data_IF_657670874173
#
_entry.id   IF_657670874173
#
_cell.length_a   1.000
_cell.length_b   1.000
_cell.length_c   1.000
_cell.angle_alpha   90.00
_cell.angle_beta   90.00
_cell.angle_gamma   90.00
#
_symmetry.space_group_name_H-M   'P 1'
#
loop_
_entity.id
_entity.type
_entity.pdbx_description
1 polymer ?
#
# COMPACT_ATOMS: atom_id res chain seq x y z
N UNK A 1 -10.81 2.93 -69.07
CA UNK A 1 -9.54 2.97 -68.46
C UNK A 1 -9.77 3.75 -67.18
N UNK A 2 -10.62 5.52 -66.93
CA UNK A 2 -11.16 5.88 -65.93
C UNK A 2 -12.28 5.55 -65.38
N UNK A 3 -13.02 4.36 -65.93
CA UNK A 3 -14.34 3.90 -64.82
C UNK A 3 -13.80 2.80 -64.08
N UNK A 4 -11.97 2.12 -64.46
CA UNK A 4 -11.58 1.14 -63.38
C UNK A 4 -10.95 1.77 -62.04
N UNK A 5 -10.07 3.11 -62.62
CA UNK A 5 -9.93 3.71 -61.66
C UNK A 5 -10.79 4.09 -60.35
N UNK A 6 -12.03 4.56 -60.85
CA UNK A 6 -13.11 4.99 -59.42
C UNK A 6 -13.08 3.48 -58.86
N UNK A 7 -13.49 2.07 -59.17
CA UNK A 7 -13.77 1.41 -58.90
C UNK A 7 -12.84 0.57 -57.83
N UNK A 8 -11.42 0.86 -58.42
CA UNK A 8 -10.28 0.58 -57.40
C UNK A 8 -10.65 1.53 -56.33
N UNK A 9 -10.71 2.87 -56.19
CA UNK A 9 -10.81 4.02 -55.35
C UNK A 9 -12.18 3.36 -54.39
N UNK A 10 -13.02 3.06 -54.78
CA UNK A 10 -14.59 2.53 -54.10
C UNK A 10 -13.59 1.72 -53.10
N UNK A 11 -13.47 0.62 -53.69
CA UNK A 11 -12.69 -1.18 -53.13
C UNK A 11 -11.90 -0.17 -51.71
N UNK A 12 -10.77 0.78 -52.59
CA UNK A 12 -9.92 1.09 -51.00
C UNK A 12 -10.27 1.91 -49.81
N UNK A 13 -11.26 2.18 -50.18
CA UNK A 13 -12.29 3.17 -49.53
C UNK A 13 -12.92 2.46 -48.45
N UNK A 14 -13.34 0.95 -48.77
CA UNK A 14 -14.26 -0.01 -48.00
C UNK A 14 -13.72 -0.45 -47.02
N UNK A 15 -11.97 -1.06 -47.16
CA UNK A 15 -11.03 -1.37 -46.61
C UNK A 15 -10.78 -0.94 -44.89
N UNK A 16 -11.11 0.74 -44.97
CA UNK A 16 -10.65 1.30 -44.40
C UNK A 16 -11.37 1.20 -42.88
N UNK A 17 -12.81 0.75 -42.89
CA UNK A 17 -13.23 0.85 -41.63
C UNK A 17 -13.98 -0.37 -40.78
N UNK A 18 -12.35 -1.37 -41.41
CA UNK A 18 -12.64 -2.73 -40.17
C UNK A 18 -11.65 -2.68 -39.74
N UNK A 19 -10.83 -1.79 -39.36
CA UNK A 19 -9.77 -1.80 -38.85
C UNK A 19 -10.12 -0.97 -37.37
N UNK A 20 -11.23 -1.39 -36.65
CA UNK A 20 -11.36 -1.30 -35.43
C UNK A 20 -11.96 -2.23 -34.27
N UNK A 21 -10.16 -2.98 -34.26
CA UNK A 21 -10.41 -4.02 -33.10
C UNK A 21 -11.17 -3.42 -31.92
N UNK A 22 -12.85 -4.04 -32.01
CA UNK A 22 -13.11 -4.10 -30.61
C UNK A 22 -12.45 -4.94 -30.06
N UNK A 23 -11.19 -5.06 -28.95
CA UNK A 23 -9.91 -5.64 -27.95
C UNK A 23 -10.98 -4.87 -26.86
N UNK A 24 -11.88 -5.95 -26.79
CA UNK A 24 -12.81 -5.86 -25.23
C UNK A 24 -12.01 -6.01 -24.19
N UNK A 25 -10.68 -5.29 -23.73
CA UNK A 25 -9.48 -5.67 -22.73
C UNK A 25 -10.53 -5.56 -21.68
N UNK A 26 -10.88 -6.65 -21.06
CA UNK A 26 -11.21 -7.32 -19.60
C UNK A 26 -10.09 -6.32 -18.38
N UNK A 27 -10.40 -5.62 -17.83
CA UNK A 27 -9.50 -4.91 -16.84
C UNK A 27 -9.15 -6.36 -15.61
N UNK A 28 -10.13 -6.81 -15.63
CA UNK A 28 -10.02 -7.90 -13.95
C UNK A 28 -10.82 -7.28 -13.37
N UNK A 29 -11.23 -8.28 -12.67
CA UNK A 29 -12.25 -7.32 -11.07
C UNK A 29 -10.92 -6.73 -10.40
N UNK A 30 -11.12 -5.14 -9.97
CA UNK A 30 -10.09 -4.85 -8.98
C UNK A 30 -9.63 -6.07 -7.99
N UNK A 31 -8.77 -5.78 -7.43
CA UNK A 31 -8.31 -6.51 -6.27
C UNK A 31 -8.49 -6.04 -4.94
N UNK A 32 -8.93 -7.45 -3.91
CA UNK A 32 -9.52 -6.80 -2.84
C UNK A 32 -8.11 -6.84 -1.47
N UNK A 33 -8.05 -5.40 -1.48
CA UNK A 33 -7.10 -4.74 -0.86
C UNK A 33 -6.94 -4.94 1.16
N UNK A 34 -8.31 -5.49 1.38
CA UNK A 34 -8.73 -6.05 2.85
C UNK A 34 -7.95 -7.92 2.73
N UNK A 35 -8.32 -8.24 1.77
CA UNK A 35 -7.47 -9.47 1.44
C UNK A 35 -6.29 -9.34 1.03
N UNK A 36 -5.79 -8.72 0.73
CA UNK A 36 -4.15 -8.60 0.22
C UNK A 36 -3.30 -8.14 1.89
N UNK A 37 -4.49 -7.57 2.55
CA UNK A 37 -3.63 -7.13 4.31
C UNK A 37 -3.50 -8.69 5.20
N UNK A 38 -5.16 -8.81 5.27
CA UNK A 38 -4.87 -10.46 6.17
C UNK A 38 -3.67 -11.22 5.89
N UNK A 39 -2.77 -11.60 7.15
CA UNK A 39 -2.21 -12.22 7.39
C UNK A 39 -0.78 -11.91 8.49
N UNK A 40 0.51 -12.81 8.56
CA UNK A 40 1.34 -12.05 9.46
C UNK A 40 2.85 -11.58 8.97
N UNK A 41 2.86 -10.19 9.07
CA UNK A 41 3.93 -9.18 8.20
C UNK A 41 4.65 -9.39 9.28
N UNK A 42 6.23 -9.28 8.91
CA UNK A 42 7.76 -8.74 9.55
C UNK A 42 7.99 -7.76 8.97
N UNK A 43 8.79 -6.37 9.95
CA UNK A 43 9.17 -5.54 9.88
C UNK A 43 10.59 -6.08 8.82
N UNK A 44 10.79 -5.89 7.68
CA UNK A 44 11.71 -5.51 6.92
C UNK A 44 12.60 -4.78 6.86
N UNK A 45 12.99 -3.42 7.01
CA UNK A 45 13.17 -2.21 6.95
C UNK A 45 12.90 -1.20 7.69
N UNK A 46 13.71 0.07 8.36
CA UNK A 46 12.96 1.13 8.91
C UNK A 46 14.01 2.60 8.49
N UNK A 47 13.18 3.21 7.75
CA UNK A 47 14.14 4.58 7.58
C UNK A 47 13.43 5.63 8.32
N UNK A 48 14.19 6.76 9.41
CA UNK A 48 13.88 7.67 10.10
C UNK A 48 14.18 8.69 8.99
N UNK A 49 13.53 10.13 9.14
CA UNK A 49 13.24 11.35 8.53
C UNK A 49 13.70 12.50 9.34
N UNK A 50 14.16 13.18 9.15
CA UNK A 50 14.37 14.16 10.35
C UNK A 50 13.36 15.70 9.62
N UNK A 51 11.91 15.83 9.54
CA UNK A 51 11.20 16.76 9.12
C UNK A 51 11.47 18.02 9.75
N UNK A 52 12.02 18.42 10.76
CA UNK A 52 12.27 19.23 11.34
C UNK A 52 13.28 20.37 10.93
N UNK A 53 14.42 19.86 10.00
CA UNK A 53 15.53 20.29 9.33
C UNK A 53 15.29 20.24 8.21
N UNK A 54 16.73 19.46 7.47
CA UNK A 54 16.67 20.03 5.77
C UNK A 54 16.14 18.03 5.49
N UNK A 55 15.74 17.33 6.05
CA UNK A 55 15.14 16.40 5.63
C UNK A 55 15.94 15.09 5.32
N UNK A 56 16.73 15.01 6.10
CA UNK A 56 17.40 14.07 6.18
C UNK A 56 16.98 12.55 6.41
N UNK A 57 17.13 11.11 5.74
CA UNK A 57 17.16 10.16 5.88
C UNK A 57 18.14 8.82 6.67
N UNK A 58 17.82 8.26 7.66
CA UNK A 58 18.51 7.34 8.36
C UNK A 58 18.09 5.72 8.22
N UNK A 59 18.76 5.23 8.08
CA UNK A 59 18.50 3.71 7.73
C UNK A 59 18.60 3.40 9.48
N UNK A 60 17.40 3.08 10.27
CA UNK A 60 17.57 2.53 11.83
C UNK A 60 17.45 1.40 11.92
N UNK A 61 16.88 -0.03 10.75
CA UNK A 61 16.97 -1.21 10.78
C UNK A 61 18.09 -1.41 11.53
N UNK A 62 19.49 -1.12 11.44
CA UNK A 62 20.30 -2.13 11.96
C UNK A 62 20.46 -2.03 13.37
N UNK A 63 19.75 -1.10 14.19
CA UNK A 63 20.09 -0.60 15.70
C UNK A 63 18.59 -1.47 16.79
N UNK A 64 17.67 -2.23 15.99
CA UNK A 64 17.19 -3.28 16.45
C UNK A 64 16.09 -4.56 15.80
N UNK A 65 15.84 -5.02 16.43
CA UNK A 65 15.82 -6.71 16.56
C UNK A 65 14.23 -7.20 15.71
N UNK A 66 14.52 -5.68 14.34
CA UNK A 66 12.84 -5.81 13.94
C UNK A 66 12.73 -7.73 13.59
N UNK A 67 13.54 -8.51 13.57
CA UNK A 67 13.34 -9.90 13.15
C UNK A 67 12.19 -10.29 13.99
N UNK A 68 12.03 -10.11 15.39
CA UNK A 68 11.77 -10.48 16.37
C UNK A 68 9.66 -9.44 16.39
N UNK A 69 9.68 -8.77 15.46
CA UNK A 69 8.40 -7.41 15.31
C UNK A 69 7.65 -8.40 14.35
N UNK A 70 6.26 -8.72 14.62
CA UNK A 70 5.33 -9.06 13.85
C UNK A 70 3.96 -8.71 13.78
N UNK A 71 3.33 -8.19 13.11
CA UNK A 71 1.76 -7.83 13.12
C UNK A 71 1.18 -8.85 11.92
N UNK A 72 -0.17 -9.34 12.67
CA UNK A 72 -1.07 -9.98 12.60
C UNK A 72 -2.27 -9.17 12.19
N UNK A 73 -2.64 -9.13 10.67
CA UNK A 73 -3.88 -9.01 10.77
C UNK A 73 -5.10 -9.86 10.16
N UNK A 74 -5.87 -9.91 10.97
CA UNK A 74 -7.04 -11.45 10.75
C UNK A 74 -8.25 -10.97 9.71
N UNK A 75 -9.03 -11.97 9.54
CA UNK A 75 -10.06 -11.60 8.52
C UNK A 75 -11.24 -10.91 9.42
N UNK A 76 -11.34 -11.32 10.93
CA UNK A 76 -12.36 -10.46 11.59
C UNK A 76 -12.22 -9.23 11.81
N UNK A 77 -10.92 -8.40 10.88
CA UNK A 77 -10.85 -7.46 11.50
C UNK A 77 -9.87 -7.15 13.00
N UNK A 78 -9.48 -8.31 13.64
CA UNK A 78 -8.34 -8.53 14.98
C UNK A 78 -7.53 -7.80 14.10
N UNK A 79 -6.10 -7.31 14.79
CA UNK A 79 -4.69 -7.29 14.57
C UNK A 79 -3.80 -8.16 16.13
N UNK A 80 -2.98 -8.49 15.67
CA UNK A 80 -2.29 -8.73 17.45
C UNK A 80 -0.75 -8.40 16.36
N UNK A 81 0.31 -8.24 17.39
CA UNK A 81 1.35 -7.82 17.22
C UNK A 81 2.38 -8.83 18.61
N UNK A 82 2.83 -9.10 17.86
CA UNK A 82 4.61 -10.19 18.56
C UNK A 82 5.70 -8.99 18.39
N UNK A 83 6.33 -9.02 20.11
CA UNK A 83 7.58 -8.10 19.68
C UNK A 83 7.98 -8.40 20.97
N UNK A 84 9.83 -8.89 20.71
CA UNK A 84 10.27 -9.35 21.93
C UNK A 84 11.02 -7.65 22.67
N UNK A 85 11.35 -7.39 23.82
CA UNK A 85 11.69 -6.19 24.63
C UNK A 85 12.95 -5.67 24.16
N UNK A 86 13.60 -6.27 22.77
CA UNK A 86 14.82 -5.19 22.28
C UNK A 86 13.91 -4.49 21.06
N UNK A 87 12.81 -4.52 20.57
CA UNK A 87 12.27 -3.88 19.58
C UNK A 87 11.31 -2.83 19.70
N UNK A 88 11.22 -1.99 19.67
CA UNK A 88 10.26 -0.62 20.14
C UNK A 88 8.74 -0.84 19.40
N UNK A 89 8.06 -1.10 20.19
CA UNK A 89 6.64 -0.79 19.88
C UNK A 89 5.94 0.03 19.15
N UNK A 90 5.86 0.49 17.73
CA UNK A 90 5.67 1.54 17.45
C UNK A 90 4.70 1.69 16.76
N UNK A 91 3.43 0.90 17.11
CA UNK A 91 1.92 0.59 17.26
C UNK A 91 1.37 1.55 18.12
N UNK A 92 2.32 0.77 19.46
CA UNK A 92 1.76 1.09 20.91
C UNK A 92 0.50 0.49 21.33
N UNK A 93 0.24 -0.44 20.45
CA UNK A 93 -1.00 -1.28 21.11
C UNK A 93 -0.06 -2.66 20.79
N UNK A 94 -1.06 -4.24 21.41
CA UNK A 94 -0.19 -4.75 21.45
C UNK A 94 -1.50 -6.26 20.69
N UNK A 95 -2.84 -5.70 20.16
CA UNK A 95 -3.91 -6.42 19.87
C UNK A 95 -4.57 -5.49 19.50
N UNK A 96 -5.64 -5.59 18.88
CA UNK A 96 -7.18 -4.75 18.79
C UNK A 96 -8.15 -5.46 18.05
N UNK A 97 -8.53 -3.76 17.24
CA UNK A 97 -8.98 -4.05 15.33
C UNK A 97 -8.78 -3.20 14.83
N UNK A 98 -8.20 -3.36 13.49
CA UNK A 98 -7.95 -2.27 12.18
C UNK A 98 -9.06 -2.16 11.39
N UNK A 99 -8.92 -0.93 10.79
CA UNK A 99 -9.97 -0.59 9.44
C UNK A 99 -8.83 0.52 8.93
N UNK A 100 -9.25 0.35 6.94
CA UNK A 100 -9.05 1.24 6.44
C UNK A 100 -9.84 2.91 6.84
N UNK A 101 -9.40 3.76 6.07
CA UNK A 101 -10.19 5.17 5.80
C UNK A 101 -11.16 4.69 4.88
N UNK A 102 -10.48 3.74 3.42
CA UNK A 102 -11.50 3.64 2.29
C UNK A 102 -11.14 2.41 1.90
N UNK A 103 -12.33 1.53 1.76
CA UNK A 103 -12.01 0.09 1.42
C UNK A 103 -11.21 -0.15 0.00
N UNK A 104 -11.91 0.67 -0.97
CA UNK A 104 -11.17 0.71 -2.69
C UNK A 104 -10.32 1.25 -2.98
N UNK A 105 -10.17 2.35 -1.84
CA UNK A 105 -8.24 3.29 -2.68
C UNK A 105 -7.90 3.38 -0.53
N UNK A 106 -7.45 2.54 -0.37
CA UNK A 106 -6.97 2.56 1.38
C UNK A 106 -5.73 3.66 1.12
N UNK A 107 -5.63 5.24 1.70
CA UNK A 107 -4.79 6.34 2.24
C UNK A 107 -4.21 6.10 3.90
N UNK A 108 -4.93 5.18 4.42
CA UNK A 108 -4.59 5.17 6.18
C UNK A 108 -5.39 3.55 6.86
N UNK A 109 -4.28 3.30 7.49
CA UNK A 109 -4.67 2.04 8.32
C UNK A 109 -5.17 2.68 9.72
N UNK A 110 -6.04 2.13 10.37
CA UNK A 110 -6.57 2.67 11.64
C UNK A 110 -6.33 1.35 12.50
N UNK A 111 -5.22 1.57 13.79
CA UNK A 111 -5.59 0.34 14.71
C UNK A 111 -5.86 0.52 16.36
N UNK A 112 -7.02 0.35 16.65
CA UNK A 112 -7.45 0.37 17.62
C UNK A 112 -7.54 0.23 18.52
N UNK A 113 -7.75 0.00 19.84
CA UNK A 113 -7.85 -0.73 21.48
C UNK A 113 -9.01 -0.29 22.40
N UNK A 114 -9.89 0.09 22.61
CA UNK A 114 -10.75 0.69 23.13
C UNK A 114 -10.87 2.22 22.79
N UNK A 115 -10.16 2.67 23.86
CA UNK A 115 -10.34 4.58 23.23
C UNK A 115 -8.93 4.74 22.43
N UNK A 116 -8.04 4.19 22.45
CA UNK A 116 -6.36 4.02 22.07
C UNK A 116 -6.81 3.84 20.50
N UNK A 117 -5.97 4.62 19.99
CA UNK A 117 -6.02 4.24 18.38
C UNK A 117 -4.23 4.72 17.85
N UNK A 118 -3.91 4.33 16.74
CA UNK A 118 -2.57 4.39 16.04
C UNK A 118 -2.91 4.34 14.91
N UNK A 119 -2.11 5.56 13.86
CA UNK A 119 -2.54 5.65 12.90
C UNK A 119 -1.61 5.53 11.67
N UNK A 120 -1.73 5.02 10.75
CA UNK A 120 -0.30 4.89 9.66
C UNK A 120 -0.97 5.52 8.40
N UNK A 121 -0.35 6.17 7.58
CA UNK A 121 -0.44 6.28 6.07
C UNK A 121 0.62 5.07 5.27
N UNK A 122 -0.48 5.00 4.78
CA UNK A 122 0.03 3.78 3.63
C UNK A 122 0.66 4.41 2.45
N UNK A 123 1.47 4.04 1.83
CA UNK A 123 2.36 4.49 0.63
C UNK A 123 2.00 3.97 -0.38
N UNK A 124 1.25 2.75 -0.63
CA UNK A 124 0.03 2.44 -1.82
C UNK A 124 -0.82 1.52 -1.02
N UNK A 125 -1.77 1.34 -1.71
CA UNK A 125 -2.94 0.53 -1.36
C UNK A 125 -2.70 -0.90 -1.35
N UNK A 126 -2.47 -1.86 -0.04
CA UNK A 126 -2.38 -3.40 -0.46
C UNK A 126 -2.38 -4.06 -1.37
N UNK A 127 -1.39 -4.76 -1.92
CA UNK A 127 -1.41 -5.77 -3.11
C UNK A 127 -1.15 -7.28 -2.61
N UNK A 128 -1.64 -8.69 -3.30
CA UNK A 128 -1.06 -9.44 -3.02
C UNK A 128 0.25 -9.72 -3.58
N UNK A 129 1.26 -10.22 -3.04
CA UNK A 129 2.80 -10.25 -3.20
C UNK A 129 3.85 -9.22 -3.44
N UNK A 130 2.81 -8.23 -2.78
CA UNK A 130 3.48 -6.67 -2.30
C UNK A 130 4.18 -6.88 -1.21
N UNK A 131 5.29 -6.21 -0.36
CA UNK A 131 5.67 -5.47 0.58
C UNK A 131 4.35 -4.12 0.95
N UNK A 132 4.39 -4.63 2.46
CA UNK A 132 3.01 -3.28 3.27
C UNK A 132 4.10 -2.05 3.71
N UNK A 133 4.15 -0.82 3.46
CA UNK A 133 4.37 0.42 3.40
C UNK A 133 3.88 1.28 3.96
N UNK A 134 4.06 1.39 5.20
CA UNK A 134 3.39 2.61 6.29
C UNK A 134 4.42 3.59 6.99
N UNK A 135 3.93 4.45 7.08
CA UNK A 135 4.54 5.85 7.20
C UNK A 135 4.08 6.22 8.51
N UNK A 136 4.25 6.60 9.46
CA UNK A 136 4.30 7.09 10.95
C UNK A 136 4.66 8.56 11.31
N UNK A 137 3.86 9.53 11.38
CA UNK A 137 4.46 11.03 11.43
C UNK A 137 4.64 11.30 13.42
N UNK A 138 5.37 12.19 13.94
CA UNK A 138 5.56 12.47 14.78
C UNK A 138 4.94 13.53 15.04
N UNK A 139 4.21 14.58 15.55
CA UNK A 139 4.18 15.65 15.61
C UNK A 139 4.61 16.49 16.66
N UNK A 140 4.90 17.39 17.05
CA UNK A 140 5.34 18.63 17.73
C UNK A 140 4.45 19.64 17.59
N UNK A 141 3.24 20.00 18.24
CA UNK A 141 2.62 21.37 17.74
C UNK A 141 1.94 21.85 16.34
N UNK A 142 1.47 20.31 16.13
CA UNK A 142 1.09 20.35 14.50
C UNK A 142 2.34 20.48 13.53
N UNK A 143 3.41 20.22 13.85
CA UNK A 143 4.43 20.33 12.98
C UNK A 143 5.08 19.05 12.82
N UNK A 144 5.47 18.06 11.82
CA UNK A 144 5.92 17.40 11.61
C UNK A 144 7.34 17.13 11.98
N UNK A 145 7.87 16.56 13.09
CA UNK A 145 9.06 16.75 13.60
C UNK A 145 10.23 15.67 13.25
N UNK A 146 9.26 14.30 13.36
CA UNK A 146 9.86 13.15 12.73
C UNK A 146 9.07 12.20 11.75
N UNK A 147 9.62 11.49 10.80
CA UNK A 147 8.90 10.30 10.65
C UNK A 147 9.17 8.97 10.44
N UNK A 148 8.37 8.18 10.58
CA UNK A 148 9.31 6.65 10.50
C UNK A 148 8.54 6.13 8.95
N UNK A 149 9.43 5.47 7.98
CA UNK A 149 8.99 4.47 7.44
C UNK A 149 9.05 3.01 7.40
N UNK A 150 8.30 1.82 7.56
CA UNK A 150 8.30 0.88 7.86
C UNK A 150 8.02 0.15 6.74
N UNK A 151 8.63 -0.81 6.01
CA UNK A 151 8.91 -1.73 4.83
C UNK A 151 8.05 -3.20 5.19
N UNK A 152 7.30 -3.88 5.64
CA UNK A 152 6.84 -4.96 6.08
C UNK A 152 6.85 -6.14 5.04
N UNK A 153 7.26 -7.23 5.13
CA UNK A 153 7.32 -8.57 3.86
C UNK A 153 5.99 -8.98 4.92
N UNK A 154 5.34 -10.01 4.14
CA UNK A 154 4.67 -11.01 4.41
C UNK A 154 4.98 -12.30 4.72
N UNK A 155 4.70 -13.00 5.98
CA UNK A 155 5.41 -14.63 6.40
C UNK A 155 4.40 -15.65 5.60
#
# INVERSE_FOLDING_TARGET
MKKLNYILMVLFAGLVFTACDDDDYSLGAPSDKTKALIGTWNVKSVTLTDEAGTKKEMDITPYFNFDSYKVTFNEDKSFSIESSSMTPNFVGLLSGTWSYDDAEAPLLINLTEGTVSSQFTLAAPPREGTNLRIKFIRKSEDKAIVSYRYELTKN
#
